data_IF_490497013330
#
_entry.id   IF_490497013330
#
_cell.length_a   1.000
_cell.length_b   1.000
_cell.length_c   1.000
_cell.angle_alpha   90.00
_cell.angle_beta   90.00
_cell.angle_gamma   90.00
#
_symmetry.space_group_name_H-M   'P 1'
#
loop_
_entity.id
_entity.type
_entity.pdbx_description
1 polymer ?
#
# COMPACT_ATOMS: atom_id res chain seq x y z
N UNK A 1 14.21 -15.96 -14.22
CA UNK A 1 14.70 -14.81 -13.07
C UNK A 1 14.42 -15.87 -11.66
N UNK A 2 14.95 -15.33 -10.20
CA UNK A 2 14.77 -15.81 -8.68
C UNK A 2 13.78 -14.08 -8.54
N UNK A 3 12.48 -14.78 -8.26
CA UNK A 3 11.62 -13.41 -7.84
C UNK A 3 12.28 -12.91 -6.77
N UNK A 4 11.76 -11.75 -6.22
CA UNK A 4 12.29 -10.78 -5.03
C UNK A 4 11.29 -11.27 -3.86
N UNK A 5 10.39 -11.77 -3.73
CA UNK A 5 9.38 -12.71 -2.96
C UNK A 5 8.73 -13.64 -3.31
N UNK A 6 8.61 -15.03 -3.29
CA UNK A 6 7.93 -16.09 -3.32
C UNK A 6 7.24 -16.73 -2.04
N UNK A 7 6.45 -16.79 -2.47
CA UNK A 7 5.08 -17.19 -0.84
C UNK A 7 4.52 -18.35 -1.68
N UNK A 8 4.15 -19.36 -1.35
CA UNK A 8 3.58 -20.98 -1.43
C UNK A 8 2.81 -21.50 -0.49
N UNK A 9 1.86 -21.54 -0.90
CA UNK A 9 0.35 -22.34 0.18
C UNK A 9 0.64 -21.98 1.83
N UNK A 10 1.02 -20.63 1.85
CA UNK A 10 0.80 -20.27 3.37
C UNK A 10 -0.48 -19.70 4.02
N UNK A 11 0.16 -21.12 5.10
CA UNK A 11 -1.08 -21.17 6.27
C UNK A 11 -0.72 -20.83 7.42
N UNK A 12 -1.12 -20.18 8.24
CA UNK A 12 -1.08 -19.50 9.44
C UNK A 12 -2.14 -19.87 10.47
N UNK A 13 -2.29 -19.92 11.88
CA UNK A 13 -3.13 -20.61 12.71
C UNK A 13 -2.28 -19.74 13.95
N UNK A 14 -3.26 -19.07 14.67
CA UNK A 14 -3.24 -18.85 16.11
C UNK A 14 -4.41 -18.88 16.93
N UNK A 15 -4.25 -20.20 17.63
CA UNK A 15 -4.78 -21.21 18.29
C UNK A 15 -6.19 -21.31 17.51
N UNK A 16 -7.50 -21.20 17.69
CA UNK A 16 -8.78 -21.59 16.46
C UNK A 16 -8.86 -20.42 15.30
N UNK A 17 -8.13 -19.37 15.46
CA UNK A 17 -8.05 -18.63 14.25
C UNK A 17 -7.46 -18.57 13.24
N UNK A 18 -8.11 -19.31 12.25
CA UNK A 18 -6.79 -19.33 10.51
C UNK A 18 -6.75 -18.06 9.71
N UNK A 19 -6.14 -17.34 10.52
CA UNK A 19 -5.59 -16.16 9.88
C UNK A 19 -5.09 -15.72 8.14
N UNK A 20 -4.30 -17.25 7.87
CA UNK A 20 -4.24 -17.16 6.51
C UNK A 20 -3.87 -18.38 5.74
N UNK A 21 -4.28 -18.65 5.08
CA UNK A 21 -5.37 -19.65 4.08
C UNK A 21 -5.25 -20.07 2.86
N UNK A 22 -3.89 -20.60 2.87
CA UNK A 22 -3.14 -21.12 1.64
C UNK A 22 -2.94 -19.43 0.48
N UNK A 23 -1.93 -18.98 1.00
CA UNK A 23 -1.28 -17.49 0.61
C UNK A 23 -0.93 -18.19 -0.56
N UNK A 24 -1.21 -17.98 -2.13
CA UNK A 24 0.00 -18.01 -2.80
C UNK A 24 0.84 -16.61 -3.53
N UNK A 25 1.92 -16.17 -3.48
CA UNK A 25 1.62 -14.43 -4.04
C UNK A 25 3.56 -15.11 -4.85
N UNK A 26 3.64 -14.00 -6.01
CA UNK A 26 5.37 -14.08 -6.09
C UNK A 26 5.25 -12.39 -6.79
N UNK A 27 6.67 -11.79 -6.05
CA UNK A 27 6.44 -10.51 -6.86
C UNK A 27 7.98 -10.74 -7.14
N UNK A 28 7.84 -10.04 -8.44
CA UNK A 28 9.40 -9.73 -9.08
C UNK A 28 10.28 -8.97 -8.62
N UNK A 29 11.70 -8.72 -9.33
CA UNK A 29 12.46 -7.88 -8.51
C UNK A 29 12.28 -6.30 -9.26
N UNK A 30 12.53 -6.06 -8.78
CA UNK A 30 12.07 -3.87 -9.16
C UNK A 30 10.79 -3.96 -9.55
N UNK A 31 9.50 -4.75 -8.93
CA UNK A 31 8.10 -4.30 -8.69
C UNK A 31 7.77 -3.66 -7.77
N UNK A 32 7.28 -2.36 -8.05
CA UNK A 32 6.04 -1.82 -6.78
C UNK A 32 4.94 -2.42 -6.93
N UNK A 33 4.48 -3.46 -5.69
CA UNK A 33 3.83 -3.96 -5.54
C UNK A 33 2.93 -3.68 -4.06
N UNK A 34 1.36 -3.28 -4.33
CA UNK A 34 0.35 -3.03 -3.37
C UNK A 34 -0.45 -4.60 -3.04
N UNK A 35 -0.13 -4.17 -1.33
CA UNK A 35 -0.66 -5.40 -0.92
C UNK A 35 -1.95 -4.67 -0.41
N UNK A 36 -3.32 -4.78 -0.52
CA UNK A 36 -4.42 -4.09 0.38
C UNK A 36 -5.40 -5.18 0.67
N UNK A 37 -6.02 -4.47 1.52
CA UNK A 37 -7.52 -5.68 2.03
C UNK A 37 -7.79 -4.57 3.39
N UNK A 38 -8.52 -5.21 3.98
CA UNK A 38 -9.27 -4.36 5.20
C UNK A 38 -9.01 -4.76 6.65
N UNK A 39 -8.54 -3.99 7.73
CA UNK A 39 -8.14 -4.45 8.88
C UNK A 39 -8.17 -5.73 9.04
N UNK A 40 -7.67 -7.00 9.42
CA UNK A 40 -8.17 -8.30 10.01
C UNK A 40 -8.11 -8.75 8.36
N UNK A 41 -7.52 -8.71 7.22
CA UNK A 41 -7.33 -9.41 6.27
C UNK A 41 -6.05 -10.31 6.18
N UNK A 42 -5.48 -10.00 7.22
CA UNK A 42 -3.88 -11.33 7.59
C UNK A 42 -2.67 -10.24 6.62
N UNK A 43 -2.88 -9.04 6.27
CA UNK A 43 -1.74 -8.34 5.59
C UNK A 43 -0.28 -8.36 6.66
N UNK A 44 -0.78 -7.76 7.99
CA UNK A 44 0.35 -7.72 8.88
C UNK A 44 0.73 -9.20 9.92
N UNK A 45 0.04 -9.99 9.38
CA UNK A 45 0.71 -11.58 9.34
C UNK A 45 1.35 -12.03 8.49
N UNK A 46 0.98 -12.00 6.86
CA UNK A 46 2.02 -11.77 6.31
C UNK A 46 3.09 -11.28 5.92
N UNK A 47 3.34 -10.30 6.66
CA UNK A 47 4.54 -9.17 6.66
C UNK A 47 5.31 -9.87 7.74
N UNK A 48 4.78 -10.11 8.52
CA UNK A 48 5.50 -10.77 10.08
C UNK A 48 5.99 -11.93 9.54
N UNK A 49 5.56 -13.07 8.99
CA UNK A 49 6.03 -14.09 8.60
C UNK A 49 7.24 -13.50 7.54
N UNK A 50 6.79 -13.24 6.34
CA UNK A 50 8.16 -12.33 5.80
C UNK A 50 9.19 -11.78 6.48
N UNK A 51 8.54 -10.89 7.28
CA UNK A 51 10.11 -10.37 8.56
C UNK A 51 10.79 -11.74 9.42
N UNK A 52 10.12 -12.65 8.78
CA UNK A 52 10.71 -14.01 9.72
C UNK A 52 10.59 -13.75 11.40
N UNK A 53 9.71 -12.79 11.58
CA UNK A 53 8.87 -12.68 13.04
C UNK A 53 8.37 -13.67 13.77
N UNK A 54 7.26 -14.17 12.64
CA UNK A 54 6.73 -15.72 13.52
C UNK A 54 6.59 -16.73 12.08
N UNK A 55 6.54 -17.70 12.79
CA UNK A 55 6.69 -18.70 11.39
C UNK A 55 5.04 -18.87 10.93
N UNK A 56 5.11 -19.21 9.56
CA UNK A 56 4.17 -19.92 9.08
C UNK A 56 3.62 -20.78 9.69
N UNK A 57 2.43 -21.63 9.97
CA UNK A 57 1.73 -23.17 10.21
C UNK A 57 2.45 -24.36 8.99
N UNK A 58 1.99 -23.62 8.11
CA UNK A 58 2.14 -24.48 6.87
C UNK A 58 2.58 -23.86 5.32
N UNK A 59 3.37 -24.28 4.60
CA UNK A 59 3.83 -23.21 3.40
C UNK A 59 5.08 -23.46 3.47
N UNK A 60 5.42 -22.27 2.36
CA UNK A 60 7.24 -21.45 2.51
C UNK A 60 6.96 -20.17 1.70
N UNK A 61 8.08 -19.84 2.51
CA UNK A 61 8.13 -17.96 2.00
C UNK A 61 9.54 -18.20 1.83
N UNK A 62 9.94 -17.17 0.85
CA UNK A 62 11.41 -16.96 -0.16
C UNK A 62 11.48 -15.46 -0.15
N UNK A 63 13.10 -14.86 0.43
CA UNK A 63 13.16 -13.46 -0.33
C UNK A 63 14.39 -13.83 -0.87
N UNK A 64 14.71 -13.18 -2.44
CA UNK A 64 15.89 -13.81 -3.62
C UNK A 64 16.27 -14.72 -3.29
N UNK A 65 15.18 -16.01 -2.93
CA UNK A 65 15.36 -17.08 -3.09
C UNK A 65 15.68 -18.24 -1.67
N UNK A 66 15.89 -17.11 -0.62
CA UNK A 66 16.25 -17.73 0.84
C UNK A 66 15.26 -17.55 1.53
N UNK A 67 14.80 -19.02 2.02
CA UNK A 67 14.05 -19.58 2.85
C UNK A 67 13.83 -18.57 3.95
N UNK A 68 12.84 -17.89 4.57
CA UNK A 68 12.60 -16.91 5.32
C UNK A 68 12.87 -17.65 7.30
N UNK A 69 12.58 -18.71 7.06
CA UNK A 69 12.71 -20.13 8.62
C UNK A 69 14.22 -20.55 8.69
N UNK A 70 14.37 -21.23 7.51
CA UNK A 70 15.76 -21.74 7.57
C UNK A 70 17.14 -21.22 7.28
N UNK A 71 16.86 -20.09 6.31
CA UNK A 71 17.83 -18.99 5.55
C UNK A 71 17.44 -18.10 6.07
N UNK A 72 17.56 -17.41 7.23
CA UNK A 72 16.73 -16.27 8.27
C UNK A 72 17.70 -14.83 8.06
N UNK A 73 18.91 -15.50 8.19
CA UNK A 73 20.34 -14.41 8.02
C UNK A 73 20.38 -13.56 6.58
N UNK A 74 19.89 -14.72 5.78
CA UNK A 74 20.42 -14.00 4.62
C UNK A 74 19.26 -13.51 3.76
N UNK A 75 17.90 -13.98 4.43
CA UNK A 75 16.74 -13.51 3.95
C UNK A 75 16.78 -11.85 4.54
N UNK A 76 16.66 -11.83 5.54
CA UNK A 76 16.75 -10.66 6.27
C UNK A 76 17.82 -8.90 5.98
N UNK A 77 19.41 -9.92 5.28
CA UNK A 77 19.96 -8.61 5.02
C UNK A 77 19.49 -8.37 3.44
N UNK A 78 18.48 -9.27 3.04
CA UNK A 78 17.56 -8.63 1.61
C UNK A 78 16.46 -8.02 1.87
N UNK A 79 16.11 -7.68 3.02
CA UNK A 79 14.78 -7.20 3.36
C UNK A 79 14.74 -6.06 4.53
N UNK A 80 14.41 -4.71 3.98
CA UNK A 80 13.93 -3.62 4.52
C UNK A 80 12.85 -3.75 5.13
N UNK A 81 12.25 -3.48 6.36
CA UNK A 81 11.12 -3.07 6.77
C UNK A 81 10.84 -2.26 7.55
N UNK A 82 9.58 -1.10 7.39
CA UNK A 82 9.26 0.13 8.22
C UNK A 82 7.54 -0.41 8.77
N UNK A 83 7.86 -1.06 10.24
CA UNK A 83 6.86 -1.26 10.48
C UNK A 83 5.67 -0.01 10.75
N UNK A 84 4.28 -0.30 11.05
CA UNK A 84 3.30 0.82 11.26
C UNK A 84 3.61 1.16 12.78
N UNK A 85 4.30 0.83 13.64
CA UNK A 85 4.54 1.19 14.85
C UNK A 85 5.60 1.86 15.25
N UNK A 86 5.67 3.33 15.76
CA UNK A 86 6.89 3.86 15.46
C UNK A 86 7.81 3.61 17.17
N UNK A 87 8.82 2.60 17.11
CA UNK A 87 9.68 1.83 17.59
C UNK A 87 11.29 2.58 17.63
N UNK A 88 11.39 3.52 18.64
CA UNK A 88 13.19 3.75 18.26
C UNK A 88 13.80 3.93 19.52
N UNK A 89 15.34 3.73 19.73
CA UNK A 89 15.77 3.81 20.68
C UNK A 89 15.85 5.22 20.96
N UNK A 90 16.00 5.52 22.16
CA UNK A 90 16.05 7.58 22.80
C UNK A 90 17.30 7.67 23.30
N UNK A 91 18.33 7.10 23.27
CA UNK A 91 19.53 6.63 23.17
C UNK A 91 20.73 7.86 21.86
N UNK A 92 19.77 7.29 20.72
CA UNK A 92 20.63 8.14 19.58
C UNK A 92 20.37 9.24 19.12
N UNK A 93 21.14 9.31 18.09
CA UNK A 93 21.17 10.35 17.23
C UNK A 93 20.29 9.67 15.95
N UNK A 94 20.23 10.47 14.69
CA UNK A 94 19.57 10.01 13.54
C UNK A 94 20.53 9.12 13.01
N UNK A 95 21.72 9.73 12.62
CA UNK A 95 23.05 9.30 11.94
C UNK A 95 23.77 8.14 13.24
N UNK A 96 23.99 8.20 14.01
CA UNK A 96 24.20 7.04 14.70
C UNK A 96 23.27 5.74 14.76
N UNK A 97 22.08 6.11 14.95
CA UNK A 97 20.65 4.91 14.79
C UNK A 97 21.23 4.13 13.26
N UNK A 98 21.38 5.08 11.97
CA UNK A 98 21.41 4.31 10.92
C UNK A 98 22.80 3.51 10.55
N UNK A 99 23.65 4.44 11.13
CA UNK A 99 25.02 3.35 10.99
C UNK A 99 24.79 2.39 12.15
N UNK A 100 24.14 2.17 13.34
CA UNK A 100 24.20 1.23 14.18
C UNK A 100 23.32 -0.06 13.40
N UNK A 101 22.21 0.36 12.59
CA UNK A 101 21.55 -0.38 12.06
C UNK A 101 22.25 -0.77 10.96
N UNK A 102 22.93 -0.65 9.89
CA UNK A 102 23.69 -1.03 9.07
C UNK A 102 25.23 -1.63 9.25
N UNK A 103 25.23 -1.55 10.34
CA UNK A 103 26.67 -2.10 11.04
C UNK A 103 25.94 -4.22 11.35
N UNK A 104 24.57 -4.00 11.93
CA UNK A 104 23.97 -5.02 12.21
C UNK A 104 23.99 -5.80 11.24
N UNK A 105 23.30 -5.61 9.96
CA UNK A 105 23.91 -6.17 8.43
C UNK A 105 25.15 -6.17 8.00
N UNK A 106 26.29 -5.88 8.55
CA UNK A 106 27.42 -5.89 8.19
C UNK A 106 28.59 -5.22 7.48
N UNK A 107 27.72 -3.85 7.02
CA UNK A 107 28.39 -2.67 6.08
C UNK A 107 28.89 -1.78 7.65
N UNK A 108 30.13 -1.05 7.03
CA UNK A 108 30.76 -0.09 7.88
C UNK A 108 30.62 0.80 7.20
N UNK A 109 32.39 1.82 7.00
CA UNK A 109 32.13 3.29 6.85
C UNK A 109 31.97 3.27 5.74
N UNK A 110 31.97 2.69 4.82
CA UNK A 110 31.74 2.65 2.93
C UNK A 110 30.12 2.66 2.64
N UNK A 111 29.46 2.68 3.71
CA UNK A 111 28.03 3.21 3.57
C UNK A 111 27.72 4.25 3.96
N UNK A 112 28.62 5.00 4.24
CA UNK A 112 28.33 6.24 5.20
C UNK A 112 27.43 7.18 3.46
N UNK A 113 28.12 7.11 2.88
CA UNK A 113 27.50 7.97 1.61
C UNK A 113 25.47 7.87 1.54
N UNK A 114 25.54 6.25 1.21
CA UNK A 114 24.18 5.87 1.32
C UNK A 114 23.45 6.36 2.37
N UNK A 115 24.12 6.06 3.34
CA UNK A 115 23.47 6.91 4.88
C UNK A 115 23.34 8.47 4.55
N UNK A 116 23.76 9.15 4.05
CA UNK A 116 23.77 10.33 3.32
C UNK A 116 22.48 11.17 2.25
N UNK A 117 22.81 9.87 1.71
CA UNK A 117 21.37 9.79 0.56
C UNK A 117 20.15 9.65 0.82
N UNK A 118 19.95 8.56 1.94
CA UNK A 118 18.88 8.23 2.77
C UNK A 118 18.53 9.62 3.76
N UNK A 119 19.25 10.22 3.88
CA UNK A 119 18.87 11.82 5.21
C UNK A 119 18.42 12.79 4.38
N UNK A 120 18.78 13.00 2.97
CA UNK A 120 19.08 13.78 2.14
C UNK A 120 17.56 13.62 1.58
N UNK A 121 17.30 12.26 0.91
CA UNK A 121 16.17 12.24 0.10
C UNK A 121 14.72 11.85 1.29
N UNK A 122 14.97 11.71 2.66
CA UNK A 122 13.84 11.78 3.51
C UNK A 122 13.96 13.01 4.30
N UNK A 123 14.46 14.43 3.84
CA UNK A 123 14.40 15.80 4.37
C UNK A 123 15.08 15.81 6.06
N UNK A 124 15.93 14.89 6.47
CA UNK A 124 16.64 14.67 7.39
C UNK A 124 18.24 14.99 7.51
N UNK A 125 18.86 15.56 6.75
CA UNK A 125 20.47 16.04 6.78
C UNK A 125 20.42 17.16 7.94
N UNK A 126 19.57 17.96 8.29
CA UNK A 126 19.61 19.03 9.16
C UNK A 126 19.42 18.38 10.44
N UNK A 127 18.85 17.68 10.69
CA UNK A 127 18.77 16.45 11.65
C UNK A 127 19.40 15.43 11.77
N UNK A 128 20.28 15.08 10.95
CA UNK A 128 21.42 13.89 10.95
C UNK A 128 21.77 13.96 12.34
N UNK A 129 22.39 14.80 13.65
CA UNK A 129 23.23 14.94 14.95
C UNK A 129 21.78 15.11 15.74
N UNK A 130 20.83 15.18 15.43
CA UNK A 130 19.72 15.53 16.61
C UNK A 130 19.37 14.15 17.20
N UNK A 131 19.18 13.80 18.46
CA UNK A 131 18.48 12.68 19.78
C UNK A 131 17.02 12.59 18.91
N UNK A 132 16.56 10.86 18.68
CA UNK A 132 15.43 10.79 18.45
C UNK A 132 14.50 11.04 19.25
N UNK A 133 14.78 11.59 20.85
CA UNK A 133 13.65 12.14 21.43
C UNK A 133 12.79 13.53 21.19
N UNK A 134 13.88 14.37 20.52
CA UNK A 134 13.77 15.77 19.95
C UNK A 134 13.04 15.76 18.73
N UNK A 135 12.93 14.85 18.23
CA UNK A 135 12.18 14.66 15.96
C UNK A 135 11.13 14.95 16.83
N UNK A 136 9.91 15.65 15.94
CA UNK A 136 8.36 15.44 15.60
C UNK A 136 8.23 13.85 15.54
N UNK A 137 6.88 13.41 15.44
CA UNK A 137 6.03 12.77 14.94
C UNK A 137 6.52 11.93 13.54
N UNK A 138 6.04 13.12 12.31
CA UNK A 138 6.88 12.78 11.18
C UNK A 138 8.25 12.85 10.76
N UNK A 139 9.09 13.47 11.52
CA UNK A 139 10.82 12.82 11.55
C UNK A 139 10.92 11.76 12.16
N UNK A 140 10.33 11.10 13.12
CA UNK A 140 10.21 10.21 13.55
C UNK A 140 10.12 8.80 12.97
N UNK A 141 9.00 9.33 11.62
CA UNK A 141 8.64 8.38 10.90
C UNK A 141 9.54 8.13 10.02
N UNK A 142 9.81 8.95 9.59
CA UNK A 142 10.90 9.32 8.28
C UNK A 142 11.78 8.51 8.91
N UNK A 143 12.83 8.72 9.99
CA UNK A 143 14.12 8.28 10.97
C UNK A 143 13.93 6.67 10.62
N UNK A 144 12.83 6.18 11.32
CA UNK A 144 12.08 4.86 11.04
C UNK A 144 12.34 4.25 9.39
N UNK A 145 11.78 4.87 8.41
CA UNK A 145 12.12 4.65 6.95
C UNK A 145 13.46 4.21 7.30
N UNK A 146 14.51 5.73 7.14
CA UNK A 146 15.49 5.58 6.96
C UNK A 146 16.29 4.66 7.06
N UNK A 147 16.03 4.27 9.08
CA UNK A 147 16.88 2.81 9.32
C UNK A 147 16.61 1.52 8.97
N UNK A 148 15.19 1.42 8.28
CA UNK A 148 14.81 0.18 7.24
C UNK A 148 15.91 0.58 5.93
N UNK A 149 16.29 1.07 5.59
CA UNK A 149 16.58 0.93 4.53
C UNK A 149 18.23 1.45 4.29
N UNK A 150 19.15 1.64 5.93
CA UNK A 150 20.25 1.95 6.13
C UNK A 150 21.23 1.01 5.47
N UNK A 151 20.73 -0.55 5.42
CA UNK A 151 21.52 -1.66 5.20
C UNK A 151 21.91 -1.88 3.37
N UNK A 152 21.02 -1.03 2.44
CA UNK A 152 20.66 -0.96 1.04
C UNK A 152 20.01 -2.00 0.56
N UNK A 153 18.53 -2.58 1.49
CA UNK A 153 18.30 -4.17 1.09
C UNK A 153 17.49 -4.21 -0.50
N UNK A 154 17.98 -4.89 -1.53
CA UNK A 154 17.13 -5.19 -2.59
C UNK A 154 15.91 -4.96 -2.45
N UNK A 155 15.03 -5.58 -1.48
CA UNK A 155 13.16 -5.94 -1.16
C UNK A 155 13.15 -4.48 0.40
N UNK A 156 12.06 -3.89 0.02
CA UNK A 156 11.41 -3.31 0.80
C UNK A 156 10.39 -2.67 1.20
N UNK A 157 9.54 -3.65 2.32
CA UNK A 157 8.66 -2.87 2.80
C UNK A 157 8.14 -2.41 3.47
N UNK A 158 6.81 -1.43 3.13
CA UNK A 158 6.22 -0.27 3.68
C UNK A 158 5.06 -0.78 4.54
N UNK A 159 4.91 -1.12 5.61
CA UNK A 159 3.18 -1.49 6.21
C UNK A 159 3.17 0.25 6.79
N UNK A 160 2.45 0.71 6.18
CA UNK A 160 1.37 2.02 6.11
C UNK A 160 1.85 3.00 6.33
N UNK A 161 3.06 3.34 5.58
CA UNK A 161 4.44 4.52 5.66
C UNK A 161 3.76 5.66 5.82
N UNK A 162 2.59 6.48 5.68
CA UNK A 162 2.10 7.60 5.66
C UNK A 162 0.40 7.78 6.33
N UNK A 163 0.57 7.17 6.74
CA UNK A 163 -0.50 7.16 8.11
C UNK A 163 0.38 8.26 9.42
N UNK A 164 -1.07 9.52 9.40
CA UNK A 164 -0.46 10.30 10.20
C UNK A 164 -0.09 11.22 9.81
N UNK A 165 0.45 11.32 8.50
CA UNK A 165 1.78 12.56 8.01
C UNK A 165 0.62 13.51 6.98
N UNK A 166 0.95 14.37 6.92
CA UNK A 166 0.67 15.63 6.14
C UNK A 166 0.72 15.30 5.06
N UNK A 167 0.74 16.31 3.84
CA UNK A 167 0.57 16.09 2.54
C UNK A 167 1.59 16.18 2.09
N UNK A 168 2.40 17.37 2.53
CA UNK A 168 3.45 17.75 1.86
C UNK A 168 4.46 16.45 2.00
N UNK A 169 4.47 16.49 3.27
CA UNK A 169 5.61 14.74 3.53
C UNK A 169 5.18 13.65 3.21
N UNK A 170 3.92 13.44 2.62
CA UNK A 170 3.71 12.57 2.00
C UNK A 170 4.24 12.28 0.31
N UNK A 171 4.32 13.65 -0.35
CA UNK A 171 4.62 14.03 -1.27
C UNK A 171 6.16 13.66 -1.46
N UNK A 172 6.90 13.93 -0.71
CA UNK A 172 8.40 13.71 -0.51
C UNK A 172 8.73 12.40 -0.26
N UNK A 173 8.43 11.68 0.75
CA UNK A 173 8.42 10.14 0.73
C UNK A 173 8.29 9.44 -0.22
N UNK A 174 7.08 9.55 -1.06
CA UNK A 174 6.90 9.14 -2.27
C UNK A 174 7.84 9.39 -3.60
N UNK A 175 8.11 10.31 -3.88
CA UNK A 175 9.04 10.50 -4.83
C UNK A 175 10.58 9.89 -4.17
N UNK A 176 11.06 9.75 -3.06
CA UNK A 176 12.06 9.27 -2.66
C UNK A 176 12.46 7.71 -2.91
N UNK A 177 10.72 7.35 -2.61
CA UNK A 177 10.55 5.81 -2.61
C UNK A 177 10.59 5.24 -4.63
N UNK A 178 9.91 5.90 -5.20
CA UNK A 178 9.66 5.84 -6.54
C UNK A 178 11.33 6.04 -7.23
N UNK A 179 12.09 6.72 -6.38
CA UNK A 179 13.48 6.84 -6.91
C UNK A 179 13.58 5.35 -6.47
N UNK A 180 13.82 5.09 -5.43
CA UNK A 180 14.58 3.68 -4.82
C UNK A 180 14.14 2.30 -6.14
N UNK A 181 12.81 2.46 -6.32
CA UNK A 181 12.37 1.51 -6.92
C UNK A 181 13.01 2.10 -8.35
N UNK A 182 12.66 2.86 -9.19
CA UNK A 182 13.94 3.06 -10.06
C UNK A 182 15.66 2.70 -9.87
N UNK A 183 16.21 2.94 -9.46
CA UNK A 183 17.48 2.16 -8.99
C UNK A 183 17.33 0.91 -8.77
N UNK A 184 15.95 -0.22 -8.84
CA UNK A 184 15.78 -1.50 -9.18
C UNK A 184 15.23 -1.70 -7.86
N UNK A 185 15.11 -1.55 -6.61
CA UNK A 185 14.67 -1.70 -5.35
C UNK A 185 13.20 -2.46 -5.76
N UNK A 186 13.12 -3.71 -5.24
CA UNK A 186 11.48 -4.15 -4.88
C UNK A 186 10.66 -3.36 -3.62
N UNK A 187 9.50 -2.72 -4.11
CA UNK A 187 8.77 -2.27 -2.93
C UNK A 187 7.82 -2.66 -2.94
N UNK A 188 6.85 -3.04 -1.29
CA UNK A 188 5.94 -3.60 -1.22
C UNK A 188 5.57 -2.43 -0.35
N UNK A 189 3.97 -2.59 -0.88
CA UNK A 189 3.29 -1.12 -0.18
C UNK A 189 1.89 -2.16 0.34
N UNK A 190 1.76 -1.43 1.88
CA UNK A 190 0.48 -2.00 2.59
C UNK A 190 0.25 -0.44 2.92
N UNK A 191 -0.96 -0.19 2.00
CA UNK A 191 -1.86 1.09 3.02
C UNK A 191 -3.62 0.63 2.57
N UNK A 192 -3.82 2.14 3.38
CA UNK A 192 -5.58 2.00 3.38
C UNK A 192 -5.79 2.86 2.26
N UNK A 193 -5.07 3.76 1.75
CA UNK A 193 -5.48 4.93 0.98
C UNK A 193 -5.07 4.08 -0.64
N UNK A 194 -6.16 3.98 -0.91
CA UNK A 194 -6.02 2.98 -2.22
C UNK A 194 -5.87 3.91 -3.55
N UNK A 195 -5.94 5.31 -3.17
CA UNK A 195 -5.14 6.25 -4.43
C UNK A 195 -3.99 6.16 -4.44
N UNK A 196 -3.15 5.83 -3.57
CA UNK A 196 -1.53 5.96 -3.42
C UNK A 196 -1.25 4.37 -3.89
N UNK A 197 -1.88 3.61 -3.93
CA UNK A 197 -2.11 2.03 -4.48
C UNK A 197 -1.88 1.94 -6.11
N UNK A 198 -2.95 3.10 -6.31
CA UNK A 198 -3.29 3.23 -7.85
C UNK A 198 -2.10 3.73 -8.39
N UNK A 199 -1.49 5.16 -7.92
CA UNK A 199 -0.70 5.98 -8.85
C UNK A 199 0.67 5.46 -8.40
N UNK A 200 0.94 4.62 -7.59
CA UNK A 200 2.97 4.62 -7.05
C UNK A 200 2.64 2.77 -7.76
N UNK A 201 1.70 1.73 -7.65
CA UNK A 201 2.10 0.70 -7.88
C UNK A 201 1.82 -0.23 -9.35
N UNK A 202 2.39 -0.95 -9.71
CA UNK A 202 2.06 -1.66 -11.31
C UNK A 202 1.05 -2.77 -11.42
N UNK A 203 1.35 -3.37 -9.67
CA UNK A 203 0.44 -4.60 -9.79
C UNK A 203 0.04 -4.73 -8.41
N UNK A 204 -1.47 -5.00 -8.03
CA UNK A 204 -2.39 -5.25 -6.53
C UNK A 204 -2.32 -6.53 -6.47
N UNK A 205 -2.72 -6.62 -5.05
CA UNK A 205 -2.73 -8.17 -4.33
C UNK A 205 -3.92 -7.11 -3.14
N UNK A 206 -5.32 -8.33 -3.33
CA UNK A 206 -6.37 -7.89 -2.21
C UNK A 206 -6.29 -8.90 -1.26
N UNK A 207 -6.72 -8.45 -0.71
CA UNK A 207 -6.66 -9.66 0.40
C UNK A 207 -8.26 -8.99 1.32
N UNK A 208 -9.05 -10.57 1.73
CA UNK A 208 -9.90 -11.04 2.39
C UNK A 208 -10.12 -12.28 3.04
N UNK A 209 -9.78 -11.70 4.50
CA UNK A 209 -10.39 -13.26 5.58
C UNK A 209 -9.61 -14.22 5.28
N UNK A 210 -7.85 -13.86 5.00
CA UNK A 210 -6.50 -14.63 5.19
C UNK A 210 -6.49 -15.30 3.62
N UNK A 211 -7.27 -14.55 2.92
CA UNK A 211 -7.33 -15.26 1.24
C UNK A 211 -6.71 -14.07 0.32
N UNK A 212 -6.42 -14.36 -0.90
CA UNK A 212 -5.95 -12.83 -1.91
C UNK A 212 -7.23 -13.18 -2.98
N UNK A 213 -8.31 -12.46 -2.86
CA UNK A 213 -9.18 -12.37 -3.76
C UNK A 213 -9.18 -12.13 -5.07
N UNK A 214 -8.12 -10.92 -5.44
CA UNK A 214 -7.90 -10.51 -6.58
C UNK A 214 -6.25 -9.85 -6.41
N UNK A 215 -5.27 -10.39 -7.65
CA UNK A 215 -4.26 -10.18 -8.11
C UNK A 215 -4.11 -10.26 -9.51
N UNK A 216 -3.61 -8.82 -9.69
CA UNK A 216 -3.71 -8.48 -11.28
C UNK A 216 -2.97 -6.82 -11.43
N UNK A 217 -2.70 -6.66 -12.37
CA UNK A 217 -2.09 -5.53 -12.79
C UNK A 217 -2.55 -3.82 -12.48
N UNK A 218 -2.75 -2.90 -11.73
CA UNK A 218 -3.65 -2.11 -11.74
C UNK A 218 -4.16 -1.43 -12.33
N UNK A 219 -3.99 -1.51 -13.57
CA UNK A 219 -4.83 -1.10 -15.23
C UNK A 219 -5.93 -2.20 -15.49
N UNK A 220 -5.22 -3.52 -15.13
CA UNK A 220 -6.21 -4.63 -15.66
C UNK A 220 -7.22 -4.66 -14.45
N UNK A 221 -7.40 -4.11 -13.26
CA UNK A 221 -8.27 -4.29 -12.12
C UNK A 221 -8.93 -3.02 -12.73
N UNK A 222 -8.55 -2.14 -12.90
CA UNK A 222 -9.06 -0.85 -12.89
C UNK A 222 -9.99 -1.03 -14.59
N UNK A 223 -9.51 -1.92 -15.71
CA UNK A 223 -10.50 -1.85 -16.75
C UNK A 223 -11.42 -3.27 -16.04
N UNK A 224 -11.07 -4.07 -15.94
CA UNK A 224 -11.75 -4.96 -15.28
C UNK A 224 -13.38 -4.85 -14.69
N UNK A 225 -13.25 -3.49 -13.83
CA UNK A 225 -14.36 -3.05 -13.05
C UNK A 225 -14.77 -1.77 -13.37
N UNK A 226 -14.37 -0.86 -15.56
CA UNK A 226 -14.32 -0.01 -15.47
C UNK A 226 -16.10 0.38 -15.40
N UNK A 227 -16.70 0.52 -14.14
CA UNK A 227 -18.23 1.47 -14.34
C UNK A 227 -17.45 2.51 -14.38
N UNK A 228 -17.79 3.27 -15.47
CA UNK A 228 -18.03 5.27 -15.36
C UNK A 228 -18.62 5.09 -14.80
N UNK A 229 -18.14 6.40 -14.08
CA UNK A 229 -18.88 6.87 -12.40
C UNK A 229 -19.89 8.23 -13.06
N UNK A 230 -20.94 8.51 -13.19
CA UNK A 230 -21.21 9.97 -13.56
C UNK A 230 -21.76 10.28 -12.34
N UNK A 231 -21.01 11.57 -11.91
CA UNK A 231 -21.70 12.29 -10.68
C UNK A 231 -21.88 13.70 -10.92
N UNK A 232 -23.39 13.41 -10.47
CA UNK A 232 -24.48 14.96 -10.55
C UNK A 232 -24.42 15.60 -9.46
N UNK A 233 -24.97 16.41 -9.10
CA UNK A 233 -24.81 17.66 -8.55
C UNK A 233 -26.38 17.80 -8.81
N UNK A 234 -27.50 17.32 -7.93
CA UNK A 234 -28.68 17.81 -8.00
C UNK A 234 -29.36 18.28 -7.01
N UNK A 235 -28.63 18.72 -5.84
CA UNK A 235 -29.44 19.34 -5.09
C UNK A 235 -30.22 18.23 -3.86
N UNK A 236 -31.14 18.74 -3.14
CA UNK A 236 -32.04 17.94 -2.70
C UNK A 236 -33.34 17.19 -3.51
N UNK A 237 -33.34 16.37 -3.93
CA UNK A 237 -34.73 16.05 -4.72
C UNK A 237 -34.34 14.69 -4.68
N UNK A 238 -35.59 14.13 -5.04
CA UNK A 238 -36.26 12.48 -4.99
C UNK A 238 -35.94 11.94 -6.71
N UNK A 239 -34.94 10.86 -6.54
CA UNK A 239 -34.59 10.37 -7.71
C UNK A 239 -35.30 9.33 -8.97
N UNK A 240 -35.98 10.10 -10.12
CA UNK A 240 -36.72 8.90 -10.56
C UNK A 240 -36.51 7.51 -10.62
N UNK A 241 -37.92 6.60 -10.19
CA UNK A 241 -37.58 5.66 -10.09
C UNK A 241 -36.91 4.30 -11.12
N UNK A 242 -36.56 4.76 -12.40
CA UNK A 242 -35.84 4.52 -13.57
C UNK A 242 -34.39 4.40 -13.40
N UNK A 243 -33.98 5.38 -12.61
CA UNK A 243 -32.49 5.48 -12.53
C UNK A 243 -32.11 4.76 -11.11
N UNK A 244 -33.10 4.71 -10.03
CA UNK A 244 -32.46 4.40 -8.93
C UNK A 244 -31.57 3.41 -8.70
N UNK A 245 -31.90 2.16 -9.42
CA UNK A 245 -31.19 1.54 -9.71
C UNK A 245 -29.73 1.33 -10.36
N UNK A 246 -29.48 2.53 -10.77
CA UNK A 246 -28.16 2.75 -10.93
C UNK A 246 -27.15 3.78 -9.47
N UNK A 247 -28.08 4.27 -8.88
CA UNK A 247 -27.41 5.01 -7.89
C UNK A 247 -26.54 3.88 -7.06
N UNK A 248 -25.29 4.67 -6.52
CA UNK A 248 -24.78 3.78 -5.81
C UNK A 248 -24.21 4.72 -4.50
N UNK A 249 -24.25 6.04 -5.10
CA UNK A 249 -24.16 7.15 -3.68
C UNK A 249 -24.38 8.14 -3.63
N UNK A 250 -25.17 8.47 -2.25
CA UNK A 250 -26.06 10.29 -2.11
C UNK A 250 -25.12 11.06 -1.39
N UNK A 251 -24.32 12.19 -1.38
CA UNK A 251 -24.04 12.90 -0.37
C UNK A 251 -24.31 14.23 -0.87
N UNK A 252 -24.99 15.05 0.05
CA UNK A 252 -24.53 16.58 -0.07
C UNK A 252 -25.43 16.80 -1.22
N UNK A 253 -26.29 16.23 -1.82
CA UNK A 253 -26.61 16.85 -3.37
C UNK A 253 -26.09 16.46 -4.32
N UNK A 254 -24.61 15.42 -4.31
CA UNK A 254 -24.44 14.91 -5.55
C UNK A 254 -24.38 13.80 -5.23
N UNK A 255 -25.21 13.31 -6.61
CA UNK A 255 -25.27 11.42 -6.70
C UNK A 255 -24.29 10.79 -7.38
N UNK A 256 -23.87 10.06 -7.23
CA UNK A 256 -23.24 9.12 -8.14
C UNK A 256 -23.71 8.34 -8.63
N UNK A 257 -23.74 7.71 -9.98
CA UNK A 257 -24.38 6.96 -10.83
C UNK A 257 -22.97 5.42 -11.25
N UNK A 258 -23.43 4.64 -11.48
CA UNK A 258 -22.52 3.68 -12.17
C UNK A 258 -22.72 3.45 -13.20
N UNK A 259 -22.17 3.60 -14.28
CA UNK A 259 -22.64 3.50 -15.64
C UNK A 259 -21.52 1.98 -16.38
N UNK A 260 -22.23 1.21 -16.70
CA UNK A 260 -21.78 -0.04 -17.65
C UNK A 260 -21.19 0.10 -19.17
N UNK A 261 -22.19 1.55 -19.72
CA UNK A 261 -22.54 2.01 -20.98
C UNK A 261 -22.28 3.53 -21.15
N UNK A 262 -21.70 4.19 -22.27
CA UNK A 262 -21.68 5.65 -22.24
C UNK A 262 -23.03 6.00 -22.70
N UNK A 263 -23.99 5.43 -23.12
CA UNK A 263 -25.49 5.27 -23.70
C UNK A 263 -26.64 5.86 -22.46
N UNK A 264 -25.93 4.84 -21.65
CA UNK A 264 -26.70 5.00 -20.34
C UNK A 264 -26.53 6.63 -19.27
N UNK A 265 -25.79 7.41 -20.04
CA UNK A 265 -25.86 8.86 -19.51
C UNK A 265 -27.14 9.80 -20.06
N UNK A 266 -27.13 8.95 -21.18
CA UNK A 266 -28.09 9.57 -21.93
C UNK A 266 -29.68 9.18 -21.04
N UNK A 267 -29.72 8.19 -20.82
CA UNK A 267 -30.78 7.60 -20.32
C UNK A 267 -31.25 8.33 -18.66
N UNK A 268 -29.98 8.19 -18.02
CA UNK A 268 -29.63 9.09 -17.15
C UNK A 268 -30.57 10.71 -16.94
N UNK A 269 -29.84 11.20 -17.65
CA UNK A 269 -29.78 12.78 -18.39
C UNK A 269 -31.43 13.43 -18.73
N UNK A 270 -32.03 11.70 -19.39
CA UNK A 270 -33.42 12.28 -20.22
C UNK A 270 -34.31 11.49 -19.12
N UNK A 271 -33.74 11.04 -18.36
CA UNK A 271 -35.05 10.49 -17.07
C UNK A 271 -35.25 12.32 -15.93
N UNK A 272 -33.74 12.11 -15.28
CA UNK A 272 -33.59 13.89 -15.00
C UNK A 272 -34.58 14.71 -15.44
N UNK A 273 -34.58 15.29 -16.52
CA UNK A 273 -35.05 16.24 -17.54
C UNK A 273 -36.79 15.90 -17.46
N UNK A 274 -37.38 14.91 -18.10
CA UNK A 274 -38.74 14.70 -17.94
C UNK A 274 -39.40 14.21 -16.53
N UNK A 275 -38.49 14.14 -15.18
CA UNK A 275 -39.03 14.55 -13.81
C UNK A 275 -38.65 16.07 -13.58
N UNK A 276 -38.54 16.91 -14.34
CA UNK A 276 -38.10 18.53 -14.48
C UNK A 276 -37.11 18.53 -13.13
N UNK A 277 -35.98 17.62 -12.73
CA UNK A 277 -34.80 17.64 -12.58
C UNK A 277 -33.64 18.71 -12.94
N UNK A 278 -33.48 20.11 -12.22
CA UNK A 278 -32.13 20.77 -12.99
C UNK A 278 -30.77 19.96 -12.33
N UNK A 279 -29.69 19.88 -13.43
CA UNK A 279 -28.48 19.40 -12.86
C UNK A 279 -27.89 20.89 -12.91
N UNK A 280 -26.94 20.61 -12.07
CA UNK A 280 -26.16 22.20 -11.55
C UNK A 280 -24.54 21.74 -11.88
N UNK A 281 -24.14 21.21 -11.48
CA UNK A 281 -23.14 20.19 -12.64
C UNK A 281 -22.92 18.70 -12.67
N UNK A 282 -21.70 18.69 -13.21
CA UNK A 282 -21.71 17.08 -13.91
C UNK A 282 -20.57 16.63 -14.32
N UNK A 283 -20.04 15.30 -13.56
CA UNK A 283 -18.60 14.41 -13.73
C UNK A 283 -18.69 13.39 -13.99
N UNK A 284 -17.59 12.92 -15.03
CA UNK A 284 -17.86 11.96 -15.45
C UNK A 284 -16.06 11.16 -14.73
N UNK A 285 -16.06 10.57 -14.24
CA UNK A 285 -15.14 9.79 -13.65
C UNK A 285 -14.94 8.52 -13.79
N UNK A 286 -14.01 8.16 -14.32
CA UNK A 286 -13.21 6.52 -14.62
C UNK A 286 -13.36 5.48 -12.95
N UNK A 287 -13.69 4.37 -13.01
CA UNK A 287 -13.18 3.71 -11.55
C UNK A 287 -12.18 4.12 -11.64
N UNK A 288 -12.02 3.85 -9.83
CA UNK A 288 -10.81 3.50 -9.40
C UNK A 288 -11.07 2.58 -8.29
N UNK A 289 -9.28 2.25 -7.74
CA UNK A 289 -8.90 1.18 -6.67
C UNK A 289 -10.27 1.16 -5.44
N UNK A 290 -10.91 2.34 -5.33
CA UNK A 290 -11.88 2.21 -4.15
C UNK A 290 -12.96 1.13 -4.55
N UNK A 291 -13.50 1.50 -5.86
CA UNK A 291 -14.64 0.69 -6.48
C UNK A 291 -14.45 -0.81 -7.04
N UNK A 292 -13.29 -0.88 -6.87
CA UNK A 292 -12.68 -2.44 -7.37
C UNK A 292 -12.71 -2.78 -6.19
N UNK A 293 -12.43 -2.38 -4.81
CA UNK A 293 -12.05 -3.33 -3.87
C UNK A 293 -13.09 -2.97 -2.67
N UNK A 294 -14.45 -2.27 -2.71
CA UNK A 294 -16.00 -2.40 -3.00
C UNK A 294 -16.61 -3.40 -3.42
N UNK A 295 -16.56 -3.38 -4.68
CA UNK A 295 -16.96 -4.65 -5.40
C UNK A 295 -16.51 -6.00 -4.73
N UNK A 296 -15.31 -5.88 -4.73
CA UNK A 296 -14.61 -7.31 -4.36
C UNK A 296 -14.65 -7.78 -2.82
N UNK A 297 -14.62 -7.00 -2.13
CA UNK A 297 -14.51 -6.66 -0.61
C UNK A 297 -15.55 -6.21 0.52
N UNK A 298 -16.62 -5.74 -0.42
CA UNK A 298 -18.13 -4.86 0.51
C UNK A 298 -19.24 -5.78 0.19
N UNK A 299 -19.34 -6.82 -0.47
CA UNK A 299 -20.43 -8.36 -0.75
C UNK A 299 -19.94 -9.19 0.40
N UNK A 300 -20.61 -8.53 1.21
CA UNK A 300 -21.18 -9.34 2.61
C UNK A 300 -22.36 -10.58 2.38
#
# INVERSE_FOLDING_TARGET
MIPAIKINDIHKYFGGLHALKGIDLTIEQGEFFALLGPNGAGKSTLISILAGLIKPSAGNVSVMGFDVVNQYQQARQLLGIVPQELVFDPFFNVREMLRFQAGYFGRGPENDDWVDEILEGLGLADKAHTNMRKLSGGMKRRALIAQALAHKPPVIVLDEPTAGVDVELRQMLWEFIKKLNRDGHTIILTTHYLEEAETLCSRVGMMKQGEIVALDSTANLLNKFAAKKLCLTLGEVALPAKIKGMLRSQEKGVFTFALTDMAQIELVLSALRTANIKVIDMQLNEADLEDVFLSLVGQQ
#
